data_IF_977044178366
#
_entry.id   IF_977044178366
#
_cell.length_a   1.000
_cell.length_b   1.000
_cell.length_c   1.000
_cell.angle_alpha   90.00
_cell.angle_beta   90.00
_cell.angle_gamma   90.00
#
_symmetry.space_group_name_H-M   'P 1'
#
loop_
_entity.id
_entity.type
_entity.pdbx_description
1 polymer ?
#
# COMPACT_ATOMS: atom_id res chain seq x y z
N UNK A 1 -7.98 -13.90 -7.40
CA UNK A 1 -8.83 -14.02 -6.01
C UNK A 1 -10.01 -14.87 -6.48
N UNK A 2 -9.76 -15.80 -5.28
CA UNK A 2 -10.56 -17.00 -5.35
C UNK A 2 -11.88 -16.51 -4.15
N UNK A 3 -13.37 -16.15 -4.41
CA UNK A 3 -14.43 -15.91 -3.23
C UNK A 3 -13.87 -14.48 -2.29
N UNK A 4 -13.24 -13.76 -2.90
CA UNK A 4 -12.75 -12.03 -2.09
C UNK A 4 -11.68 -12.30 -1.58
N UNK A 5 -10.78 -13.75 -1.77
CA UNK A 5 -9.49 -13.45 -1.00
C UNK A 5 -8.23 -13.17 -1.52
N UNK A 6 -7.33 -12.70 -1.17
CA UNK A 6 -6.39 -12.73 -2.31
C UNK A 6 -5.41 -13.84 -2.76
N UNK A 7 -5.09 -14.11 -3.94
CA UNK A 7 -4.69 -15.75 -4.19
C UNK A 7 -3.25 -15.68 -3.79
N UNK A 8 -2.44 -14.29 -2.64
CA UNK A 8 -0.94 -14.91 -2.69
C UNK A 8 -1.17 -13.11 -1.47
N UNK A 9 -0.85 -13.34 -0.35
CA UNK A 9 0.43 -11.84 -0.10
C UNK A 9 1.23 -12.09 0.91
N UNK A 10 2.12 -10.42 0.60
CA UNK A 10 3.12 -10.50 1.17
C UNK A 10 3.17 -9.44 2.16
N UNK A 11 3.55 -9.67 3.24
CA UNK A 11 3.90 -8.47 4.33
C UNK A 11 4.79 -8.62 5.63
N UNK A 12 5.90 -7.43 5.53
CA UNK A 12 6.76 -7.38 6.17
C UNK A 12 6.74 -6.29 6.95
N UNK A 13 7.03 -6.05 8.04
CA UNK A 13 7.69 -5.28 8.81
C UNK A 13 8.94 -5.18 8.12
N UNK A 14 9.55 -3.80 8.25
CA UNK A 14 11.13 -3.22 8.06
C UNK A 14 11.32 -2.42 9.04
N UNK A 15 13.07 -2.86 9.61
CA UNK A 15 14.00 -2.00 10.15
C UNK A 15 14.25 -0.50 9.82
N UNK A 16 13.63 0.48 9.97
CA UNK A 16 13.87 1.58 9.40
C UNK A 16 15.02 2.38 9.48
N UNK A 17 15.86 1.86 9.93
CA UNK A 17 17.81 2.40 10.53
C UNK A 17 17.18 3.65 11.44
N UNK A 18 16.54 3.81 11.84
CA UNK A 18 16.62 5.48 12.89
C UNK A 18 14.60 5.45 13.47
N UNK A 19 15.49 6.00 15.09
CA UNK A 19 13.86 6.43 15.71
C UNK A 19 12.26 6.46 14.64
N UNK A 20 11.48 5.76 15.58
CA UNK A 20 9.75 5.70 14.90
C UNK A 20 9.55 7.38 15.45
N UNK A 21 9.22 8.54 14.71
CA UNK A 21 8.79 9.55 15.50
C UNK A 21 7.10 9.33 15.98
N UNK A 22 7.27 10.53 16.89
CA UNK A 22 6.02 9.97 17.27
C UNK A 22 4.72 10.81 16.78
N UNK A 23 4.69 11.19 15.97
CA UNK A 23 3.57 10.95 15.02
C UNK A 23 3.28 10.02 14.04
N UNK A 24 4.40 9.35 13.36
CA UNK A 24 4.25 8.23 12.82
C UNK A 24 3.74 6.71 13.40
N UNK A 25 3.85 6.54 15.03
CA UNK A 25 3.83 5.89 16.06
C UNK A 25 2.44 5.41 16.27
N UNK A 26 1.83 7.11 16.31
CA UNK A 26 0.17 7.75 16.03
C UNK A 26 -0.58 7.03 15.42
N UNK A 27 0.37 7.10 14.28
CA UNK A 27 -0.73 6.83 12.65
C UNK A 27 -1.21 5.53 12.62
N UNK A 28 0.13 4.43 13.24
CA UNK A 28 0.38 2.76 12.95
C UNK A 28 0.66 2.09 13.68
N UNK A 29 1.35 2.38 14.68
CA UNK A 29 0.85 1.62 16.20
C UNK A 29 2.70 1.01 16.53
N UNK A 30 3.41 1.07 14.88
CA UNK A 30 4.93 0.22 15.77
C UNK A 30 5.48 1.71 15.95
N UNK A 31 6.36 0.77 17.43
CA UNK A 31 7.72 1.76 17.52
C UNK A 31 8.94 0.97 17.37
N UNK A 32 9.94 1.89 17.48
CA UNK A 32 11.02 1.49 17.34
C UNK A 32 11.67 0.11 18.24
N UNK A 33 11.19 -0.11 19.16
CA UNK A 33 11.52 -1.39 20.11
C UNK A 33 10.59 -2.41 19.28
N UNK A 34 9.54 -2.67 18.16
CA UNK A 34 9.33 -3.24 17.44
C UNK A 34 9.70 -3.63 16.07
N UNK A 35 10.62 -2.58 15.90
CA UNK A 35 11.24 -2.56 14.24
C UNK A 35 12.54 -2.81 14.58
N UNK A 36 12.77 -2.69 15.29
CA UNK A 36 14.55 -2.37 15.13
C UNK A 36 15.36 -3.78 15.38
N UNK A 37 14.39 -4.73 15.65
CA UNK A 37 14.74 -6.35 15.36
C UNK A 37 14.63 -6.90 14.03
N UNK A 38 13.63 -6.32 13.13
CA UNK A 38 12.95 -6.42 11.38
C UNK A 38 14.49 -6.59 10.63
N UNK A 39 14.04 -7.15 9.76
CA UNK A 39 14.96 -7.34 8.43
C UNK A 39 14.92 -5.76 8.06
N UNK A 40 16.24 -5.35 7.29
CA UNK A 40 16.07 -3.68 6.83
C UNK A 40 15.44 -4.20 5.16
N UNK A 41 15.32 -3.09 4.41
CA UNK A 41 15.26 -3.60 2.97
C UNK A 41 15.81 -4.14 2.70
N UNK A 42 17.29 -3.65 2.28
CA UNK A 42 17.87 -4.62 1.41
C UNK A 42 18.10 -5.84 1.99
N UNK A 43 17.53 -6.52 3.26
CA UNK A 43 17.72 -8.05 3.30
C UNK A 43 16.15 -9.37 2.60
N UNK A 44 14.92 -8.36 1.99
CA UNK A 44 14.02 -8.43 2.02
C UNK A 44 13.63 -7.77 0.49
N UNK A 45 14.30 -6.88 -0.49
CA UNK A 45 13.97 -6.63 -1.99
C UNK A 45 14.19 -6.95 -2.54
N UNK A 46 14.77 -8.74 -2.77
CA UNK A 46 14.48 -9.57 -4.09
C UNK A 46 13.48 -10.18 -3.87
N UNK A 47 13.06 -10.60 -2.46
CA UNK A 47 11.56 -11.18 -2.25
C UNK A 47 10.33 -10.59 -2.48
N UNK A 48 10.63 -9.03 -2.07
CA UNK A 48 9.45 -8.63 -2.96
C UNK A 48 9.72 -8.23 -3.89
N UNK A 49 10.55 -7.85 -5.18
CA UNK A 49 10.59 -7.74 -6.02
C UNK A 49 10.06 -9.03 -6.92
N UNK A 50 10.72 -10.12 -6.41
CA UNK A 50 9.69 -11.54 -7.26
C UNK A 50 8.65 -11.66 -6.67
N UNK A 51 7.93 -10.71 -6.03
CA UNK A 51 6.55 -11.09 -5.68
C UNK A 51 5.81 -10.07 -6.41
N UNK A 52 6.03 -8.48 -6.95
CA UNK A 52 5.98 -7.52 -7.85
C UNK A 52 5.47 -7.72 -9.35
N UNK A 53 6.54 -8.97 -9.59
CA UNK A 53 7.09 -8.82 -10.68
C UNK A 53 5.84 -9.09 -11.77
N UNK A 54 6.20 -8.58 -13.08
CA UNK A 54 5.00 -8.63 -13.67
C UNK A 54 3.55 -7.85 -13.59
N UNK A 55 3.64 -7.59 -12.39
CA UNK A 55 2.26 -7.24 -11.67
C UNK A 55 2.13 -6.13 -12.22
N UNK A 56 0.45 -5.72 -12.39
CA UNK A 56 -0.27 -4.14 -12.34
C UNK A 56 -0.38 -3.50 -10.75
N UNK A 57 0.57 -2.46 -10.61
CA UNK A 57 0.69 -1.99 -9.22
C UNK A 57 -0.60 -0.82 -8.77
N UNK A 58 -2.13 -1.39 -8.05
CA UNK A 58 -2.83 -0.87 -7.34
C UNK A 58 -2.94 -0.30 -6.72
N UNK A 59 -2.72 1.38 -6.57
CA UNK A 59 -2.28 1.91 -5.01
C UNK A 59 -2.96 3.44 -4.92
N UNK A 60 -3.08 3.49 -3.56
CA UNK A 60 -3.94 4.80 -3.48
C UNK A 60 -2.78 5.96 -3.16
N UNK A 61 -3.13 7.11 -3.53
CA UNK A 61 -1.98 7.94 -4.01
C UNK A 61 -0.82 7.68 -4.45
N UNK A 62 -0.69 6.64 -5.38
CA UNK A 62 0.41 5.76 -5.88
C UNK A 62 1.77 7.05 -5.49
N UNK A 63 2.02 8.24 -6.18
CA UNK A 63 2.84 9.10 -5.82
C UNK A 63 3.74 9.20 -4.70
N UNK A 64 3.23 8.60 -4.19
CA UNK A 64 3.91 8.70 -2.54
C UNK A 64 4.52 7.35 -2.36
N UNK A 65 3.83 5.83 -2.40
CA UNK A 65 4.36 4.76 -2.24
C UNK A 65 5.75 4.39 -3.26
N UNK A 66 5.27 4.66 -4.27
CA UNK A 66 6.14 4.27 -5.79
C UNK A 66 8.01 5.27 -5.53
N UNK A 67 7.42 6.74 -4.55
CA UNK A 67 8.84 7.59 -4.10
C UNK A 67 9.60 6.72 -3.43
N UNK A 68 8.64 5.92 -2.50
CA UNK A 68 9.36 5.28 -1.58
C UNK A 68 9.89 4.16 -1.80
N UNK A 69 9.23 3.54 -3.18
CA UNK A 69 10.15 2.08 -3.05
C UNK A 69 11.39 2.09 -3.85
N UNK A 70 11.17 3.15 -5.18
CA UNK A 70 12.12 3.61 -6.03
C UNK A 70 12.91 4.87 -4.98
N UNK A 71 13.21 5.42 -4.12
CA UNK A 71 14.28 5.55 -2.93
C UNK A 71 15.28 4.14 -2.55
N UNK A 72 14.30 3.22 -1.66
CA UNK A 72 14.39 2.39 -1.43
C UNK A 72 15.40 1.06 -2.32
N UNK A 73 14.92 1.30 -3.63
CA UNK A 73 15.63 0.38 -4.85
C UNK A 73 16.26 0.83 -5.19
N UNK A 74 17.11 2.58 -5.42
CA UNK A 74 18.18 3.37 -5.41
C UNK A 74 19.35 2.99 -4.38
N UNK A 75 18.60 2.69 -3.25
CA UNK A 75 20.06 2.82 -2.60
C UNK A 75 20.59 1.39 -2.25
N UNK A 76 19.68 0.31 -2.46
CA UNK A 76 20.04 -0.93 -2.96
C UNK A 76 20.64 -1.50 -4.41
N UNK A 77 20.75 -0.45 -5.11
CA UNK A 77 20.85 -0.72 -6.55
C UNK A 77 20.32 -1.61 -7.35
N UNK A 78 19.28 -1.55 -7.10
CA UNK A 78 18.13 -2.53 -8.16
C UNK A 78 16.93 -1.81 -8.62
N UNK A 79 17.31 -0.44 -9.16
CA UNK A 79 17.01 0.10 -10.45
C UNK A 79 15.67 1.00 -9.64
N UNK A 80 14.18 1.07 -10.44
CA UNK A 80 12.79 1.72 -10.06
C UNK A 80 11.69 0.76 -10.28
N UNK A 81 10.97 0.57 -9.65
CA UNK A 81 9.33 -0.23 -10.01
C UNK A 81 8.91 -0.41 -10.94
N UNK A 82 9.49 0.47 -12.06
CA UNK A 82 8.99 0.46 -13.13
C UNK A 82 9.65 -0.62 -14.45
N UNK A 83 10.52 -1.20 -13.31
CA UNK A 83 11.73 -2.20 -14.52
C UNK A 83 11.09 -3.14 -14.40
N UNK A 84 9.97 -3.67 -12.97
CA UNK A 84 9.43 -4.87 -12.77
C UNK A 84 8.05 -4.69 -12.88
N UNK A 85 7.31 -3.85 -12.85
CA UNK A 85 5.94 -3.93 -12.88
C UNK A 85 5.57 -2.95 -13.93
N UNK A 86 4.23 -3.63 -14.90
CA UNK A 86 3.39 -3.97 -16.11
C UNK A 86 2.98 -2.35 -16.02
N UNK A 87 2.75 -1.78 -15.07
CA UNK A 87 2.01 -0.60 -14.91
C UNK A 87 1.47 0.07 -13.14
N UNK A 88 0.79 1.02 -13.14
CA UNK A 88 0.55 1.84 -11.82
C UNK A 88 -0.42 2.08 -11.77
N UNK A 89 -1.68 1.93 -11.32
CA UNK A 89 -3.15 2.44 -11.23
C UNK A 89 -2.92 3.09 -9.85
N UNK A 90 -3.42 4.59 -10.25
CA UNK A 90 -3.44 5.23 -8.97
C UNK A 90 -5.42 5.82 -8.73
N UNK A 91 -5.45 4.65 -7.57
CA UNK A 91 -7.32 4.78 -7.48
C UNK A 91 -7.63 6.03 -6.68
N UNK A 92 -6.58 7.33 -6.21
CA UNK A 92 -7.11 8.31 -5.64
C UNK A 92 -7.24 8.99 -6.90
N UNK A 93 -6.78 9.09 -8.08
CA UNK A 93 -6.61 9.72 -9.04
C UNK A 93 -8.19 8.93 -10.14
N UNK A 94 -8.49 7.56 -9.80
CA UNK A 94 -9.48 7.32 -10.27
C UNK A 94 -10.90 7.90 -9.67
N UNK A 95 -10.89 7.32 -8.50
CA UNK A 95 -11.79 8.11 -7.63
C UNK A 95 -12.36 9.78 -7.97
N UNK A 96 -11.36 10.31 -7.72
CA UNK A 96 -11.27 11.34 -8.17
C UNK A 96 -12.17 11.86 -9.66
N UNK A 97 -12.02 10.92 -10.68
CA UNK A 97 -12.52 11.18 -12.06
C UNK A 97 -13.63 10.34 -12.38
N UNK A 98 -14.26 9.43 -11.19
CA UNK A 98 -15.53 8.81 -11.40
C UNK A 98 -16.24 9.53 -10.03
N UNK A 99 -15.87 10.04 -9.71
CA UNK A 99 -16.40 10.73 -8.58
C UNK A 99 -16.00 12.32 -8.25
N UNK A 100 -16.30 13.23 -9.34
CA UNK A 100 -16.35 14.50 -8.90
C UNK A 100 -16.51 15.99 -7.77
N UNK A 101 -15.81 15.93 -7.55
CA UNK A 101 -16.43 16.34 -5.94
C UNK A 101 -16.46 16.47 -5.08
N UNK A 102 -16.42 14.82 -5.02
CA UNK A 102 -16.75 14.10 -3.75
C UNK A 102 -15.07 14.01 -3.01
N UNK A 103 -15.14 13.27 -1.59
CA UNK A 103 -14.12 13.40 -0.73
C UNK A 103 -13.62 11.83 -1.18
N UNK A 104 -11.66 11.77 -1.53
CA UNK A 104 -11.55 10.82 -2.18
C UNK A 104 -10.40 9.84 -1.61
N UNK A 105 -10.25 9.87 -0.04
CA UNK A 105 -9.49 8.99 0.62
C UNK A 105 -10.17 8.01 1.10
N UNK A 106 -8.99 6.93 1.38
CA UNK A 106 -10.05 5.78 1.26
C UNK A 106 -11.10 5.34 2.78
N UNK A 107 -11.20 6.26 3.40
CA UNK A 107 -11.62 6.19 4.31
C UNK A 107 -13.42 6.91 3.92
N UNK A 108 -13.03 7.54 3.04
CA UNK A 108 -14.39 8.38 2.40
C UNK A 108 -15.02 7.14 1.36
N UNK A 109 -14.10 6.47 0.65
CA UNK A 109 -13.95 5.75 -0.12
C UNK A 109 -14.75 4.57 0.44
N UNK A 110 -14.14 3.64 1.83
CA UNK A 110 -15.03 2.91 2.36
C UNK A 110 -16.67 3.44 2.74
N UNK A 111 -16.65 4.68 3.44
CA UNK A 111 -18.10 4.72 3.83
C UNK A 111 -19.22 5.06 2.60
N UNK A 112 -18.59 5.49 2.09
CA UNK A 112 -19.12 5.24 0.68
C UNK A 112 -19.91 4.25 -0.22
N UNK A 113 -19.11 3.50 -0.45
CA UNK A 113 -19.55 1.71 -1.14
C UNK A 113 -19.56 1.01 -0.15
N UNK A 114 -20.30 1.64 1.58
CA UNK A 114 -20.48 0.62 2.52
C UNK A 114 -19.67 -0.77 2.53
N UNK A 115 -18.32 -0.19 2.41
CA UNK A 115 -17.61 -0.87 2.99
C UNK A 115 -16.54 -1.37 4.09
N UNK A 116 -17.03 -2.91 5.16
CA UNK A 116 -16.93 -2.08 6.36
C UNK A 116 -15.21 -2.90 6.96
N UNK A 117 -14.94 -1.51 7.83
CA UNK A 117 -13.36 -0.70 7.95
C UNK A 117 -13.23 -1.28 9.88
N UNK A 118 -14.12 -1.38 10.06
CA UNK A 118 -14.35 -1.58 11.93
C UNK A 118 -12.89 -2.36 11.97
N UNK A 119 -12.74 -3.41 11.58
CA UNK A 119 -11.86 -3.58 11.87
C UNK A 119 -10.19 -2.77 11.78
N UNK A 120 -10.34 -1.93 11.39
CA UNK A 120 -8.75 -0.86 10.73
C UNK A 120 -9.14 -0.02 11.95
N UNK A 121 -8.57 0.13 13.52
CA UNK A 121 -8.35 0.48 14.32
C UNK A 121 -6.99 1.62 14.32
N UNK A 122 -6.19 1.19 13.64
CA UNK A 122 -5.02 1.72 12.85
C UNK A 122 -4.23 1.24 11.80
N UNK A 123 -3.44 2.76 10.84
CA UNK A 123 -3.24 2.62 9.58
C UNK A 123 -2.39 1.38 9.29
N UNK A 124 -2.59 -0.01 9.22
CA UNK A 124 -2.02 -0.79 9.16
C UNK A 124 -2.00 -0.79 7.10
N UNK A 125 -0.82 -1.32 6.76
CA UNK A 125 -0.88 -1.11 5.40
C UNK A 125 -1.21 -2.93 5.08
N UNK A 126 -1.38 -3.96 5.78
CA UNK A 126 -2.31 -4.86 5.49
C UNK A 126 -3.63 -4.58 5.55
N UNK A 127 -4.20 -4.32 6.40
CA UNK A 127 -5.91 -4.07 6.20
C UNK A 127 -6.06 -2.65 5.00
N UNK A 128 -5.53 -2.09 5.14
CA UNK A 128 -5.59 -0.70 3.88
C UNK A 128 -5.02 -1.58 2.76
N UNK A 129 -4.27 -2.45 2.36
CA UNK A 129 -4.85 -3.06 0.88
C UNK A 129 -5.96 -3.90 0.92
N UNK A 130 -6.29 -4.59 2.03
CA UNK A 130 -7.09 -5.21 1.94
C UNK A 130 -8.37 -4.70 1.50
N UNK A 131 -8.69 -3.53 2.28
CA UNK A 131 -10.03 -2.40 2.17
C UNK A 131 -9.75 -1.79 0.57
N UNK A 132 -8.34 -1.43 0.24
CA UNK A 132 -8.18 -0.89 -1.08
C UNK A 132 -8.74 -1.64 -1.91
N UNK A 133 -8.61 -3.45 -1.94
CA UNK A 133 -9.24 -3.95 -3.02
C UNK A 133 -10.63 -4.15 -3.36
N UNK A 134 -11.19 -3.84 -2.54
CA UNK A 134 -12.93 -3.88 -2.30
C UNK A 134 -12.80 -2.52 -2.62
N UNK A 135 -12.09 -1.27 -2.48
CA UNK A 135 -12.76 0.01 -3.05
C UNK A 135 -12.20 0.15 -4.23
N UNK A 136 -11.41 -0.26 -4.96
CA UNK A 136 -11.14 -0.71 -6.21
C UNK A 136 -11.89 -1.11 -7.32
N UNK A 137 -12.69 -2.51 -6.68
CA UNK A 137 -13.91 -3.11 -7.22
C UNK A 137 -14.85 -2.53 -7.55
N UNK A 138 -15.39 -1.75 -6.25
CA UNK A 138 -15.99 -1.01 -6.63
C UNK A 138 -16.70 0.16 -7.39
N UNK A 139 -15.03 1.02 -7.59
CA UNK A 139 -14.42 2.37 -8.43
C UNK A 139 -14.70 1.83 -10.06
N UNK A 140 -14.00 0.20 -10.38
CA UNK A 140 -14.33 -0.03 -11.64
C UNK A 140 -15.47 -0.42 -12.28
N UNK A 141 -16.68 -0.90 -11.39
CA UNK A 141 -17.92 -0.90 -11.38
C UNK A 141 -19.03 0.22 -12.06
N UNK A 142 -18.21 1.38 -11.22
CA UNK A 142 -19.03 3.01 -11.62
C UNK A 142 -19.05 3.15 -13.42
N UNK A 143 -19.80 3.34 -13.68
CA UNK A 143 -19.64 3.77 -15.10
C UNK A 143 -19.05 4.88 -15.54
#
# INVERSE_FOLDING_TARGET
MTNGEPGASYHQLINPQRPVSVGAQRVHGYSWEMLKSQPRFVDIADDFLNFVEGATLVIHNARFDIGFLNAELAIVNRGCMADYCEGVIDTLSLARQKRPGKPASLDALCKAFNIDASGRTLHGALIDSMLLVQVYNSLTKLP
#
